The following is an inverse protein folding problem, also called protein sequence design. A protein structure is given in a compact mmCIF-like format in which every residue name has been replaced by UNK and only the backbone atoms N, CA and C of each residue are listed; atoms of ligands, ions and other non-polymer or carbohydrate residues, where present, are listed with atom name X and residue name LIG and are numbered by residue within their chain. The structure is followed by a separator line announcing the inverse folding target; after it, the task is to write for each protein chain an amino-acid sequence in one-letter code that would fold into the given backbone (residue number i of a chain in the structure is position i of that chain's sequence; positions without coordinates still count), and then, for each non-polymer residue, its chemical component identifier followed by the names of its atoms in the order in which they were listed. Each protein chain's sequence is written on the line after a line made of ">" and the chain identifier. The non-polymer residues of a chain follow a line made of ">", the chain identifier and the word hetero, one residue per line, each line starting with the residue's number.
data_IF_179138448030
#
_entry.id   IF_179138448030
#
_cell.length_a   1.000
_cell.length_b   1.000
_cell.length_c   1.000
_cell.angle_alpha   90.00
_cell.angle_beta   90.00
_cell.angle_gamma   90.00
#
_symmetry.space_group_name_H-M   'P 1'
#
loop_
_entity.id
_entity.type
_entity.pdbx_description
1 polymer ?
#
# COMPACT_ATOMS: atom_id res chain seq x y z
N UNK A 1 -6.87 6.00 30.03
CA UNK A 1 -5.92 5.33 29.44
C UNK A 1 -5.05 5.46 28.09
N UNK A 2 -3.87 5.50 28.15
CA UNK A 2 -3.09 6.20 26.74
C UNK A 2 -3.29 4.95 25.67
N UNK A 3 -4.29 5.12 24.69
CA UNK A 3 -4.27 4.62 23.52
C UNK A 3 -3.20 4.72 22.74
N UNK A 4 -2.88 3.43 22.22
CA UNK A 4 -1.49 2.94 21.62
C UNK A 4 -2.20 3.69 20.09
N UNK A 5 -0.94 3.59 19.53
CA UNK A 5 -0.89 3.71 17.77
C UNK A 5 -1.79 2.71 17.35
N UNK A 6 -1.52 1.54 17.84
CA UNK A 6 -1.78 -0.11 17.28
C UNK A 6 -3.52 -0.03 17.54
N UNK A 7 -4.03 0.57 18.64
CA UNK A 7 -5.23 0.22 19.27
C UNK A 7 -6.05 1.36 18.27
N UNK A 8 -5.71 2.61 17.81
CA UNK A 8 -5.98 3.32 16.86
C UNK A 8 -6.41 2.85 15.36
N UNK A 9 -5.21 2.58 14.82
CA UNK A 9 -5.22 1.76 13.79
C UNK A 9 -6.80 0.28 13.69
N UNK A 10 -6.04 -0.36 14.97
CA UNK A 10 -7.51 -1.05 14.94
C UNK A 10 -8.85 -0.80 14.71
N UNK A 11 -9.15 0.52 15.12
CA UNK A 11 -10.16 0.80 15.64
C UNK A 11 -10.72 1.39 14.01
N UNK A 12 -9.88 1.85 13.60
CA UNK A 12 -10.20 2.80 11.86
C UNK A 12 -10.30 0.85 11.06
N UNK A 13 -9.22 0.38 10.92
CA UNK A 13 -9.77 -0.86 10.26
C UNK A 13 -10.92 -1.69 10.36
N UNK A 14 -11.15 -1.85 12.18
CA UNK A 14 -12.65 -2.03 12.31
C UNK A 14 -14.10 -1.36 11.95
N UNK A 15 -13.57 0.35 11.49
CA UNK A 15 -14.68 1.23 10.75
C UNK A 15 -14.22 1.17 9.32
N UNK A 16 -13.39 0.57 8.90
CA UNK A 16 -13.29 0.71 7.61
C UNK A 16 -14.51 0.54 6.58
N UNK A 17 -14.90 0.79 5.35
CA UNK A 17 -16.20 0.44 4.70
C UNK A 17 -16.21 -0.50 3.76
N UNK A 18 -14.92 -1.10 3.80
CA UNK A 18 -14.18 -2.41 2.78
C UNK A 18 -13.58 -3.40 4.01
N UNK A 19 -13.11 -4.87 3.35
CA UNK A 19 -12.33 -5.34 3.47
C UNK A 19 -11.12 -5.23 4.34
N UNK A 20 -10.58 -5.18 5.13
CA UNK A 20 -9.15 -4.99 5.54
C UNK A 20 -8.58 -6.25 6.52
N UNK A 21 -7.49 -6.95 5.96
CA UNK A 21 -6.90 -8.39 6.74
C UNK A 21 -5.66 -7.59 7.04
N UNK A 22 -5.57 -8.03 8.28
CA UNK A 22 -4.27 -7.85 8.84
C UNK A 22 -3.28 -9.01 9.01
N UNK A 23 -2.10 -8.62 8.12
CA UNK A 23 -1.53 -10.00 8.11
C UNK A 23 -0.54 -10.13 9.04
N UNK A 24 -0.74 -11.39 10.10
CA UNK A 24 0.23 -11.88 11.21
C UNK A 24 1.37 -11.21 11.12
N UNK A 25 2.15 -10.48 12.32
CA UNK A 25 4.02 -10.20 11.94
C UNK A 25 4.69 -11.32 12.45
N UNK A 26 5.66 -11.47 11.65
CA UNK A 26 6.67 -12.30 12.66
C UNK A 26 7.40 -11.44 13.98
N UNK A 27 7.38 -12.07 15.15
CA UNK A 27 8.16 -10.90 16.60
C UNK A 27 9.70 -10.63 15.74
N UNK A 28 10.43 -11.31 15.34
CA UNK A 28 11.23 -11.07 14.92
C UNK A 28 11.85 -10.09 14.21
N UNK A 29 11.48 -10.60 12.86
CA UNK A 29 11.08 -9.54 11.10
C UNK A 29 10.67 -8.18 11.78
N UNK A 30 9.47 -8.22 12.98
CA UNK A 30 9.02 -6.94 13.36
C UNK A 30 10.67 -6.36 13.95
N UNK A 31 10.79 -6.84 14.89
CA UNK A 31 12.22 -6.01 15.41
C UNK A 31 12.89 -5.30 14.53
N UNK A 32 13.66 -6.65 13.62
CA UNK A 32 15.14 -6.30 12.94
C UNK A 32 14.21 -5.08 11.78
N UNK A 33 13.43 -5.18 11.27
CA UNK A 33 12.30 -4.02 10.28
C UNK A 33 12.55 -2.66 10.96
N UNK A 34 12.49 -2.67 12.71
CA UNK A 34 11.97 -1.42 13.13
C UNK A 34 13.34 -0.85 13.56
N UNK A 35 14.25 -2.22 13.68
CA UNK A 35 15.48 -1.32 13.83
C UNK A 35 16.41 -1.26 12.67
N UNK A 36 15.99 -1.82 11.46
CA UNK A 36 16.59 -1.02 10.28
C UNK A 36 16.18 0.16 9.69
N UNK A 37 14.82 0.79 9.88
CA UNK A 37 14.52 1.78 9.50
C UNK A 37 14.42 2.82 10.58
N UNK A 38 15.45 2.50 11.60
CA UNK A 38 15.66 3.53 13.17
C UNK A 38 13.75 3.94 13.38
N UNK A 39 12.81 3.45 13.81
CA UNK A 39 11.26 4.05 13.95
C UNK A 39 11.16 3.06 15.41
N UNK A 40 10.59 3.71 15.81
CA UNK A 40 9.56 3.87 17.12
C UNK A 40 8.45 3.38 16.88
N UNK A 41 7.51 2.40 17.77
CA UNK A 41 5.93 2.43 17.84
C UNK A 41 5.20 3.21 18.52
N UNK A 42 5.81 4.36 18.20
CA UNK A 42 4.99 5.27 19.15
C UNK A 42 4.35 6.19 17.80
N UNK A 43 4.15 5.63 16.69
CA UNK A 43 3.88 6.17 15.15
C UNK A 43 3.15 5.17 14.79
N UNK A 44 2.19 5.73 13.99
CA UNK A 44 1.63 4.77 13.25
C UNK A 44 2.70 3.69 11.79
N UNK A 45 3.56 4.50 11.44
CA UNK A 45 4.14 3.44 10.36
C UNK A 45 5.41 2.44 11.76
N UNK A 46 5.66 2.76 12.79
CA UNK A 46 5.98 1.72 13.65
C UNK A 46 5.22 0.79 14.22
N UNK A 47 4.23 1.27 14.17
CA UNK A 47 2.96 0.83 14.94
C UNK A 47 2.60 -0.60 13.88
N UNK A 48 2.34 -0.14 12.85
CA UNK A 48 1.82 -0.97 11.26
C UNK A 48 3.08 -1.79 11.48
N UNK A 49 4.54 -1.52 11.53
CA UNK A 49 5.83 -2.80 11.41
C UNK A 49 5.42 -3.57 12.51
N UNK A 50 5.51 -3.20 13.78
CA UNK A 50 5.42 -4.30 14.90
C UNK A 50 4.67 -5.13 14.90
N UNK A 51 3.47 -4.33 14.67
CA UNK A 51 1.95 -5.85 14.58
C UNK A 51 1.44 -6.32 13.67
N UNK A 52 1.83 -5.74 12.52
CA UNK A 52 1.83 -6.65 11.60
C UNK A 52 2.64 -7.00 10.23
N UNK A 53 2.25 -8.01 9.33
CA UNK A 53 3.78 -7.98 8.33
C UNK A 53 2.95 -7.42 7.13
N UNK A 54 2.15 -6.72 6.92
CA UNK A 54 1.37 -6.08 6.31
C UNK A 54 0.04 -6.07 6.26
N UNK A 55 -0.70 -4.93 5.68
CA UNK A 55 -2.38 -4.60 5.80
C UNK A 55 -2.74 -4.80 4.24
N UNK A 56 -3.52 -5.31 3.64
CA UNK A 56 -4.07 -6.00 2.64
C UNK A 56 -5.86 -5.64 2.84
N UNK A 57 -5.74 -4.26 1.92
CA UNK A 57 -7.05 -2.87 2.09
C UNK A 57 -7.69 -3.10 0.63
N UNK A 58 -9.32 -3.18 0.80
CA UNK A 58 -10.07 -3.20 0.23
C UNK A 58 -10.27 -4.34 -0.85
N UNK A 59 -9.85 -5.55 -0.59
CA UNK A 59 -10.14 -6.99 -1.02
C UNK A 59 -8.56 -6.98 -1.80
N UNK A 60 -7.05 -6.60 -0.65
CA UNK A 60 -6.19 -6.83 -1.14
C UNK A 60 -5.36 -5.57 -2.41
N UNK A 61 -6.20 -4.44 -2.46
CA UNK A 61 -5.90 -3.57 -3.84
C UNK A 61 -4.84 -2.91 -3.69
N UNK A 62 -4.96 -2.02 -2.45
CA UNK A 62 -3.80 -1.71 -1.68
C UNK A 62 -3.56 -2.24 -0.54
N UNK A 63 -2.00 -2.47 -0.58
CA UNK A 63 -1.03 -3.09 0.46
C UNK A 63 -0.13 -2.54 0.74
N UNK A 64 -0.41 -1.99 2.25
CA UNK A 64 0.68 -1.19 3.00
C UNK A 64 1.10 -2.23 3.84
N UNK A 65 2.49 -1.87 3.40
CA UNK A 65 3.23 -2.55 4.30
C UNK A 65 4.10 -2.73 5.95
N UNK A 66 3.78 -3.90 6.18
CA UNK A 66 4.68 -4.09 7.43
C UNK A 66 5.93 -4.43 7.94
N UNK A 67 6.29 -5.47 8.63
CA UNK A 67 7.05 -6.40 8.71
C UNK A 67 7.69 -7.16 7.32
N UNK A 68 6.54 -7.45 6.81
CA UNK A 68 6.70 -8.42 5.28
C UNK A 68 6.33 -9.75 6.15
N UNK A 69 6.47 -10.63 4.80
CA UNK A 69 5.92 -12.26 5.31
C UNK A 69 6.69 -12.79 3.93
N UNK A 70 6.51 -13.67 3.74
CA UNK A 70 7.02 -15.20 2.38
C UNK A 70 6.27 -14.27 1.08
N UNK A 71 5.23 -13.83 1.23
CA UNK A 71 4.08 -12.95 0.24
C UNK A 71 4.14 -11.92 0.48
N UNK A 72 4.37 -11.13 0.96
CA UNK A 72 4.95 -9.95 1.08
C UNK A 72 6.25 -8.89 1.48
N UNK A 73 6.53 -7.77 0.62
CA UNK A 73 7.63 -7.32 1.07
C UNK A 73 7.09 -6.50 2.28
N UNK A 74 8.69 -6.41 3.49
CA UNK A 74 8.68 -5.14 4.15
C UNK A 74 8.75 -3.59 4.41
N UNK A 75 8.25 -2.60 5.23
CA UNK A 75 8.74 -1.49 4.78
C UNK A 75 9.79 -1.22 4.71
N UNK A 76 10.74 -0.99 3.90
CA UNK A 76 12.19 -0.60 3.56
C UNK A 76 12.52 0.75 2.81
N UNK A 77 13.62 0.98 3.01
CA UNK A 77 14.20 2.16 2.50
C UNK A 77 14.00 1.87 0.46
N UNK A 78 13.70 2.71 0.62
CA UNK A 78 13.59 3.33 -1.29
C UNK A 78 14.65 4.70 -1.36
N UNK A 79 14.03 5.10 -3.07
CA UNK A 79 14.79 6.25 -3.17
C UNK A 79 14.39 7.57 -2.24
N UNK A 80 14.91 8.01 -1.56
CA UNK A 80 14.74 9.24 -1.10
C UNK A 80 13.34 9.05 0.18
N UNK A 81 13.51 7.77 0.82
CA UNK A 81 12.65 7.75 2.12
C UNK A 81 11.98 6.18 2.07
N UNK A 82 10.98 6.06 2.52
CA UNK A 82 10.46 4.78 3.18
C UNK A 82 9.57 4.00 1.80
N UNK A 83 9.68 2.66 1.43
CA UNK A 83 8.63 2.11 0.61
C UNK A 83 7.19 1.55 2.11
N UNK A 84 6.24 2.37 1.52
CA UNK A 84 5.24 2.01 2.78
C UNK A 84 4.09 1.18 2.31
N UNK A 85 4.15 1.40 1.12
CA UNK A 85 2.50 0.32 0.09
C UNK A 85 2.63 0.50 -1.12
N UNK A 86 2.20 -0.70 -1.93
CA UNK A 86 1.94 -0.54 -3.19
C UNK A 86 0.29 -1.06 -3.36
N UNK A 87 0.05 -0.77 -4.78
CA UNK A 87 -1.33 -1.21 -5.52
C UNK A 87 -1.27 -2.63 -5.83
N UNK A 88 -2.32 -3.06 -6.15
CA UNK A 88 -2.25 -4.42 -7.20
C UNK A 88 -1.82 -3.92 -9.09
N UNK A 89 -1.57 -3.08 -9.36
CA UNK A 89 -1.70 -2.65 -10.34
C UNK A 89 0.05 -1.48 -10.77
N UNK A 90 0.81 -2.52 -9.54
CA UNK A 90 1.71 -1.23 -9.23
C UNK A 90 2.65 -0.46 -9.15
N UNK A 91 1.09 0.40 -8.86
CA UNK A 91 1.60 1.77 -8.26
C UNK A 91 2.39 1.55 -6.61
N UNK A 92 2.91 3.10 -6.51
CA UNK A 92 3.54 2.53 -5.27
C UNK A 92 3.46 4.07 -4.43
N UNK A 93 3.45 3.70 -3.06
CA UNK A 93 3.23 4.55 -1.97
C UNK A 93 4.88 4.72 -0.97
N UNK A 94 5.98 5.80 -1.00
CA UNK A 94 7.05 6.25 -0.53
C UNK A 94 6.63 7.40 0.19
N UNK A 95 7.06 6.83 1.86
CA UNK A 95 7.01 8.29 3.26
C UNK A 95 8.39 8.95 2.66
N UNK A 96 8.33 10.25 2.25
CA UNK A 96 9.70 10.80 1.87
C UNK A 96 9.73 12.51 2.94
N UNK A 97 11.15 12.33 3.54
CA UNK A 97 11.48 13.85 3.87
C UNK A 97 10.81 15.19 2.80
N UNK A 98 10.34 16.16 3.64
CA UNK A 98 9.98 17.24 3.19
C UNK A 98 10.58 18.24 3.57
N UNK A 99 10.74 19.79 3.03
CA UNK A 99 10.60 21.05 3.79
C UNK A 99 9.80 21.44 5.10
N UNK A 100 8.46 20.95 5.17
CA UNK A 100 7.37 21.29 6.12
C UNK A 100 7.39 19.44 6.90
N UNK A 101 8.45 18.49 6.64
CA UNK A 101 7.67 17.29 7.13
C UNK A 101 7.64 15.83 6.35
N UNK A 102 7.80 14.98 6.65
CA UNK A 102 7.73 13.72 5.38
C UNK A 102 6.17 13.52 5.19
N UNK A 103 6.22 13.52 3.99
CA UNK A 103 4.80 13.19 3.40
C UNK A 103 5.28 11.92 2.79
N UNK A 104 3.93 11.28 2.71
CA UNK A 104 3.50 9.96 1.22
C UNK A 104 3.51 10.61 -0.18
N UNK A 105 4.32 10.03 -1.05
CA UNK A 105 4.00 10.15 -2.28
C UNK A 105 3.60 8.87 -3.00
N UNK A 106 3.12 8.76 -4.41
CA UNK A 106 2.22 7.71 -4.74
C UNK A 106 2.62 8.06 -6.16
N UNK A 107 3.75 6.76 -6.63
CA UNK A 107 3.95 6.50 -8.05
C UNK A 107 2.69 5.98 -8.98
N UNK A 108 2.10 6.86 -9.49
CA UNK A 108 1.11 6.17 -10.41
C UNK A 108 1.21 5.61 -11.41
N UNK A 109 0.45 4.17 -12.11
CA UNK A 109 0.93 3.25 -12.99
C UNK A 109 -0.19 4.21 -14.06
N UNK A 110 -1.13 5.08 -14.08
CA UNK A 110 -1.36 6.19 -15.34
C UNK A 110 -1.03 6.66 -15.67
N UNK A 111 -0.32 8.23 -14.97
CA UNK A 111 0.62 8.77 -15.30
C UNK A 111 2.08 8.55 -15.31
N UNK A 112 2.64 7.79 -14.93
CA UNK A 112 4.14 7.37 -14.66
C UNK A 112 4.90 8.19 -13.49
N UNK A 113 4.37 9.08 -13.34
CA UNK A 113 4.60 10.53 -12.35
C UNK A 113 4.21 10.06 -10.71
N UNK A 114 5.40 11.04 -9.95
CA UNK A 114 5.44 10.73 -8.64
C UNK A 114 4.41 11.79 -8.29
N UNK A 115 3.60 11.74 -7.65
CA UNK A 115 2.85 12.62 -7.34
C UNK A 115 2.72 12.79 -5.01
N UNK A 116 3.09 14.15 -5.09
CA UNK A 116 2.89 14.10 -3.18
C UNK A 116 1.30 14.04 -3.05
N UNK A 117 1.22 13.27 -1.88
CA UNK A 117 -0.17 13.33 -1.66
C UNK A 117 -0.37 14.28 -0.49
N UNK A 118 0.61 15.19 0.04
CA UNK A 118 0.65 16.27 0.95
C UNK A 118 0.27 15.77 1.94
N UNK A 119 0.11 14.56 2.61
CA UNK A 119 -0.20 14.03 3.85
C UNK A 119 0.34 13.36 4.46
N UNK A 120 1.02 12.80 5.45
CA UNK A 120 1.79 11.99 6.60
C UNK A 120 1.24 11.00 6.57
N UNK A 121 1.98 10.05 6.80
CA UNK A 121 1.73 8.66 6.88
C UNK A 121 0.61 8.04 7.61
N UNK A 122 -0.11 9.03 8.38
CA UNK A 122 -1.12 8.51 10.05
C UNK A 122 -2.28 8.97 9.26
N UNK A 123 -2.31 10.04 8.75
CA UNK A 123 -3.57 10.95 8.04
C UNK A 123 -3.42 10.24 6.48
N UNK A 124 -2.64 9.37 5.66
CA UNK A 124 -2.52 8.73 4.67
C UNK A 124 -3.52 7.43 4.89
N UNK A 125 -3.03 7.18 6.17
CA UNK A 125 -3.43 5.85 6.52
C UNK A 125 -4.87 5.45 6.78
N UNK A 126 -5.16 6.62 7.53
CA UNK A 126 -6.19 6.31 8.29
C UNK A 126 -7.52 7.11 7.32
N UNK A 127 -7.15 8.18 6.34
CA UNK A 127 -8.01 8.45 4.84
C UNK A 127 -8.48 7.45 4.17
N UNK A 128 -7.23 6.66 3.97
CA UNK A 128 -7.45 5.27 3.16
C UNK A 128 -8.36 4.42 4.18
N UNK A 129 -8.50 3.73 5.31
CA UNK A 129 -9.37 3.08 6.34
C UNK A 129 -10.57 3.88 6.47
N UNK A 130 -10.67 5.30 6.11
CA UNK A 130 -11.84 5.76 6.49
C UNK A 130 -12.90 5.74 4.76
N UNK A 131 -12.16 5.07 3.50
CA UNK A 131 -12.72 5.33 2.11
C UNK A 131 -12.34 6.15 1.62
N UNK A 132 -11.71 6.95 1.54
CA UNK A 132 -10.50 7.65 0.38
C UNK A 132 -10.45 7.13 -0.63
N UNK A 133 -10.18 4.92 -0.93
CA UNK A 133 -9.55 4.80 -1.58
C UNK A 133 -10.47 4.53 -2.41
N UNK A 134 -11.51 4.63 -2.26
CA UNK A 134 -12.73 4.64 -3.80
C UNK A 134 -12.72 5.78 -4.22
N UNK A 135 -12.51 6.63 -4.29
CA UNK A 135 -12.44 7.78 -4.82
C UNK A 135 -11.03 8.01 -5.68
N UNK A 136 -9.96 7.34 -4.96
CA UNK A 136 -8.75 7.73 -5.18
C UNK A 136 -8.48 6.60 -6.25
N UNK A 137 -9.33 5.65 -6.64
CA UNK A 137 -9.16 4.91 -7.59
C UNK A 137 -9.96 4.67 -8.10
N UNK A 138 -10.73 5.78 -8.38
CA UNK A 138 -11.98 5.27 -9.29
C UNK A 138 -12.05 4.93 -10.85
N UNK A 139 -11.25 5.94 -11.56
CA UNK A 139 -10.31 5.73 -12.69
C UNK A 139 -9.74 4.41 -12.60
N UNK A 140 -9.09 3.80 -11.86
CA UNK A 140 -8.50 2.46 -12.13
C UNK A 140 -9.48 1.54 -11.80
N UNK A 141 -10.43 1.54 -11.45
CA UNK A 141 -11.46 0.35 -11.34
C UNK A 141 -12.37 -0.19 -12.52
N UNK A 142 -12.51 -1.73 -12.61
CA UNK A 142 -13.81 -1.85 -13.59
C UNK A 142 -14.58 -2.83 -12.98
N UNK A 143 -15.78 -3.04 -13.71
CA UNK A 143 -16.49 -3.67 -13.05
C UNK A 143 -16.64 -5.25 -12.96
N UNK A 144 -15.98 -6.01 -11.61
CA UNK A 144 -15.88 -7.43 -10.91
C UNK A 144 -14.48 -6.86 -10.61
N UNK A 145 -14.07 -5.91 -10.43
CA UNK A 145 -12.36 -5.91 -10.18
C UNK A 145 -12.61 -6.27 -8.38
N UNK A 146 -13.53 -6.15 -7.96
CA UNK A 146 -13.34 -6.76 -6.30
C UNK A 146 -12.87 -8.35 -6.48
N UNK A 147 -13.91 -8.83 -7.00
CA UNK A 147 -13.62 -10.98 -7.27
C UNK A 147 -12.28 -10.86 -7.88
N UNK A 148 -11.81 -10.12 -8.71
CA UNK A 148 -10.49 -10.34 -9.45
C UNK A 148 -9.44 -10.14 -8.30
N UNK A 149 -9.48 -9.48 -8.20
CA UNK A 149 -8.82 -8.58 -7.03
C UNK A 149 -8.34 -9.82 -5.51
N UNK A 150 -9.62 -10.00 -5.02
CA UNK A 150 -10.11 -10.86 -3.94
C UNK A 150 -9.22 -12.16 -3.82
N UNK A 151 -9.08 -12.71 -5.62
CA UNK A 151 -8.21 -14.14 -5.57
C UNK A 151 -6.79 -14.00 -5.81
N UNK A 152 -6.40 -12.69 -5.93
CA UNK A 152 -4.82 -12.50 -6.10
C UNK A 152 -4.09 -13.09 -4.76
N UNK A 153 -3.03 -13.77 -4.81
CA UNK A 153 -2.01 -13.41 -3.89
C UNK A 153 -1.13 -12.21 -3.53
N UNK A 154 -1.24 -12.52 -2.60
CA UNK A 154 -0.34 -10.54 -1.96
C UNK A 154 1.32 -10.41 -2.79
N UNK A 155 1.81 -11.20 -3.04
CA UNK A 155 3.02 -11.31 -3.96
C UNK A 155 2.80 -11.10 -5.94
N UNK A 156 1.60 -11.09 -6.34
CA UNK A 156 1.45 -10.99 -7.32
C UNK A 156 0.14 -9.94 -8.06
N UNK A 157 0.26 -8.94 -9.15
CA UNK A 157 -0.77 -7.79 -9.28
C UNK A 157 -1.13 -8.12 -10.91
N UNK A 158 -1.93 -7.36 -11.13
CA UNK A 158 -2.73 -6.95 -12.58
C UNK A 158 -1.74 -6.30 -13.87
N UNK A 159 -0.87 -6.77 -14.47
CA UNK A 159 -0.63 -6.40 -15.80
C UNK A 159 -1.83 -6.03 -16.52
N UNK A 160 -1.84 -4.86 -16.80
CA UNK A 160 -2.85 -4.37 -18.37
C UNK A 160 -2.63 -3.77 -19.21
N UNK A 161 -2.96 -4.37 -20.91
CA UNK A 161 -2.64 -4.53 -21.97
C UNK A 161 -4.14 -3.50 -22.89
N UNK A 162 -3.71 -2.33 -23.22
CA UNK A 162 -2.77 -1.62 -23.00
C UNK A 162 -2.46 -0.63 -21.66
N UNK A 163 -1.44 0.18 -21.36
CA UNK A 163 -1.26 0.42 -20.34
C UNK A 163 -1.99 1.40 -19.50
N UNK A 164 -2.56 2.01 -18.27
CA UNK A 164 -3.36 2.90 -18.20
C UNK A 164 -3.02 4.42 -18.25
N UNK A 165 -1.43 4.43 -18.38
CA UNK A 165 -0.58 5.51 -18.83
C UNK A 165 -0.84 6.04 -20.48
N UNK A 166 -1.69 5.12 -21.58
CA UNK A 166 -1.91 4.96 -22.48
C UNK A 166 -3.61 6.07 -22.83
N UNK A 167 -3.73 6.30 -24.14
CA UNK A 167 -4.91 6.64 -24.46
C UNK A 167 -6.15 5.42 -24.38
N UNK A 168 -5.54 4.64 -25.07
CA UNK A 168 -6.29 2.88 -25.47
C UNK A 168 -6.37 2.38 -23.98
N UNK A 169 -5.37 2.31 -23.08
CA UNK A 169 -5.46 1.60 -21.49
C UNK A 169 -6.46 2.75 -20.55
N UNK A 170 -6.84 3.96 -20.81
CA UNK A 170 -7.82 4.11 -19.74
C UNK A 170 -8.98 3.42 -19.15
N UNK A 171 -9.53 2.83 -20.47
CA UNK A 171 -10.76 2.40 -20.08
C UNK A 171 -10.16 0.39 -19.23
N UNK A 172 -10.12 0.33 -18.35
CA UNK A 172 -9.53 -0.81 -17.78
C UNK A 172 -10.77 -1.83 -17.85
N UNK A 173 -12.26 -1.79 -18.40
CA UNK A 173 -13.39 -2.59 -18.29
C UNK A 173 -12.73 -3.36 -20.02
N UNK A 174 -12.27 -3.05 -20.74
CA UNK A 174 -11.80 -2.92 -22.04
C UNK A 174 -10.69 -3.33 -22.09
N UNK A 175 -9.55 -3.38 -21.68
CA UNK A 175 -7.99 -4.15 -21.59
C UNK A 175 -7.91 -5.04 -21.10
N UNK A 176 -6.75 -5.84 -21.90
CA UNK A 176 -6.22 -7.26 -21.48
C UNK A 176 -5.62 -7.46 -19.70
N UNK A 177 -6.30 -7.82 -19.14
CA UNK A 177 -6.01 -8.26 -18.06
C UNK A 177 -5.10 -9.36 -17.51
N UNK A 178 -3.44 -9.52 -17.16
CA UNK A 178 -3.34 -10.76 -16.85
C UNK A 178 -2.44 -10.43 -15.54
N UNK A 179 -2.83 -11.47 -14.86
CA UNK A 179 -2.16 -11.87 -13.12
C UNK A 179 -0.47 -12.44 -12.98
N UNK A 180 0.64 -11.35 -12.84
CA UNK A 180 2.13 -11.96 -13.13
C UNK A 180 2.07 -11.59 -11.44
N UNK A 181 3.56 -11.76 -11.32
CA UNK A 181 4.56 -11.56 -10.09
C UNK A 181 4.57 -10.34 -9.58
N UNK A 182 4.65 -9.46 -8.88
CA UNK A 182 4.65 -8.01 -8.29
C UNK A 182 5.51 -7.80 -8.61
N UNK A 183 6.88 -8.37 -8.63
CA UNK A 183 8.16 -8.13 -9.14
C UNK A 183 7.92 -7.88 -10.24
N UNK A 184 7.32 -7.96 -11.55
CA UNK A 184 7.35 -7.82 -12.63
C UNK A 184 7.00 -6.17 -12.88
N UNK A 185 5.74 -5.63 -11.85
CA UNK A 185 5.34 -4.57 -12.30
C UNK A 185 6.00 -3.45 -11.49
N UNK A 186 6.56 -3.24 -10.40
CA UNK A 186 7.04 -2.87 -9.73
C UNK A 186 9.16 -2.55 -9.65
N UNK A 187 9.22 -3.35 -10.88
CA UNK A 187 10.76 -3.60 -10.52
C UNK A 187 11.50 -4.73 -9.65
N UNK A 188 12.82 -4.49 -9.11
CA UNK A 188 13.11 -5.46 -8.44
C UNK A 188 13.81 -3.68 -7.78
N UNK A 189 13.53 -3.78 -5.94
CA UNK A 189 13.89 -3.20 -5.31
C UNK A 189 15.78 -3.27 -5.21
N UNK A 190 15.74 -1.28 -6.06
CA UNK A 190 17.04 -1.00 -5.64
C UNK A 190 17.88 -1.16 -4.24
#
# INVERSE_FOLDING_TARGET
>A
MNTSAWDEITAAIASAPYPVTVVPADPRRAEDCLGRLGITTNSWLGAVVRHSGGLLVDHGWLRVLGSGTHLMPEAGRAAGGVAVGHDVLGGRFVWIPTGNGPTVHYYAPDTLEWEDLEVGYADWLDNMLAGSLTAFYADLRWPGWADEVAAIQPDKGIHTWPPPSTVEGKDLAKVSRTVVPMTELIGVPE
#
